data_IF_302610532542
#
_entry.id   IF_302610532542
#
_cell.length_a   1.000
_cell.length_b   1.000
_cell.length_c   1.000
_cell.angle_alpha   90.00
_cell.angle_beta   90.00
_cell.angle_gamma   90.00
#
_symmetry.space_group_name_H-M   'P 1'
#
loop_
_entity.id
_entity.type
_entity.pdbx_description
1 polymer ?
#
# COMPACT_ATOMS: atom_id res chain seq x y z
N UNK A 1 -57.82 -12.77 -70.21
CA UNK A 1 -56.95 -12.22 -71.70
C UNK A 1 -55.31 -12.61 -70.80
N UNK A 2 -54.78 -13.65 -71.26
CA UNK A 2 -53.13 -13.42 -70.90
C UNK A 2 -52.22 -12.17 -71.38
N UNK A 3 -51.45 -11.99 -70.85
CA UNK A 3 -50.10 -11.78 -71.38
C UNK A 3 -49.65 -11.51 -70.17
N UNK A 4 -48.33 -11.53 -69.82
CA UNK A 4 -46.98 -11.45 -70.41
C UNK A 4 -46.18 -10.53 -68.85
N UNK A 5 -44.54 -10.67 -68.58
CA UNK A 5 -43.54 -11.21 -68.92
C UNK A 5 -42.01 -10.37 -68.38
N UNK A 6 -40.99 -10.98 -67.99
CA UNK A 6 -40.22 -10.57 -67.75
C UNK A 6 -39.40 -10.07 -66.37
N UNK A 7 -38.80 -10.77 -65.25
CA UNK A 7 -37.14 -10.85 -65.42
C UNK A 7 -36.87 -9.44 -65.41
N UNK A 8 -36.04 -8.66 -64.09
CA UNK A 8 -34.60 -8.24 -63.93
C UNK A 8 -34.33 -8.58 -62.84
N UNK A 9 -33.01 -8.71 -62.24
CA UNK A 9 -32.50 -9.11 -60.59
C UNK A 9 -31.55 -7.57 -60.53
N UNK A 10 -31.61 -7.07 -59.75
CA UNK A 10 -30.80 -5.84 -59.45
C UNK A 10 -30.17 -6.07 -57.98
N UNK A 11 -28.94 -6.11 -57.89
CA UNK A 11 -28.29 -6.50 -57.01
C UNK A 11 -27.94 -5.24 -56.54
N UNK A 12 -27.82 -4.50 -55.36
CA UNK A 12 -27.65 -3.36 -54.79
C UNK A 12 -26.12 -3.47 -54.07
N UNK A 13 -25.12 -3.11 -54.99
CA UNK A 13 -23.69 -2.99 -53.85
C UNK A 13 -24.14 -1.76 -53.36
N UNK A 14 -24.14 -1.77 -52.12
CA UNK A 14 -23.60 -0.54 -51.09
C UNK A 14 -21.92 -0.16 -50.97
N UNK A 15 -21.63 0.28 -51.61
CA UNK A 15 -20.23 0.64 -51.36
C UNK A 15 -19.74 1.38 -50.00
N UNK A 16 -20.29 0.91 -48.86
CA UNK A 16 -19.52 1.93 -48.02
C UNK A 16 -17.97 2.38 -48.08
N UNK A 17 -17.41 3.65 -48.58
CA UNK A 17 -16.19 4.01 -48.42
C UNK A 17 -15.89 4.95 -46.61
N UNK A 18 -15.38 3.60 -45.24
CA UNK A 18 -15.20 4.67 -44.24
C UNK A 18 -13.60 5.13 -44.62
N UNK A 19 -14.22 6.27 -44.94
CA UNK A 19 -12.33 7.50 -44.58
C UNK A 19 -12.69 7.37 -43.13
N UNK A 20 -11.36 6.24 -42.95
CA UNK A 20 -10.78 6.59 -41.09
C UNK A 20 -10.11 8.13 -41.04
N UNK A 21 -11.08 9.00 -40.25
CA UNK A 21 -10.92 10.23 -40.03
C UNK A 21 -9.36 9.91 -38.72
N UNK A 22 -8.03 9.39 -38.34
CA UNK A 22 -7.20 9.73 -37.80
C UNK A 22 -7.51 11.02 -37.19
N UNK A 23 -8.18 11.24 -35.58
CA UNK A 23 -8.21 12.48 -35.03
C UNK A 23 -6.77 12.33 -34.42
N UNK A 24 -5.91 12.92 -35.03
CA UNK A 24 -4.83 13.88 -34.04
C UNK A 24 -5.16 14.11 -32.78
N UNK A 25 -5.54 13.71 -31.89
CA UNK A 25 -5.58 14.48 -30.70
C UNK A 25 -4.05 15.75 -30.55
N UNK A 26 -4.24 16.76 -31.06
CA UNK A 26 -2.86 17.72 -30.99
C UNK A 26 -3.23 18.05 -29.27
N UNK A 27 -1.88 17.97 -28.82
CA UNK A 27 -1.58 18.23 -27.32
C UNK A 27 -1.75 19.86 -27.35
N UNK A 28 -2.82 20.23 -26.64
CA UNK A 28 -3.26 21.44 -26.38
C UNK A 28 -3.00 21.84 -24.62
N UNK A 29 -1.76 22.10 -24.34
CA UNK A 29 -1.04 22.53 -23.36
C UNK A 29 -2.03 23.16 -22.93
N UNK A 30 -3.06 23.66 -23.03
CA UNK A 30 -4.17 24.91 -23.13
C UNK A 30 -3.81 25.08 -20.99
N UNK A 31 -3.15 25.59 -20.64
CA UNK A 31 -3.06 26.58 -19.23
C UNK A 31 -3.51 27.74 -19.30
N UNK A 32 -4.28 27.90 -18.49
CA UNK A 32 -5.16 29.32 -19.00
C UNK A 32 -4.60 30.61 -17.97
N UNK A 33 -4.27 31.81 -17.70
CA UNK A 33 -3.97 32.79 -17.01
C UNK A 33 -4.87 32.54 -15.59
N UNK A 34 -6.12 32.10 -15.59
CA UNK A 34 -6.80 31.94 -14.37
C UNK A 34 -6.74 30.76 -13.56
N UNK A 35 -6.77 29.58 -14.62
CA UNK A 35 -6.36 27.96 -13.70
C UNK A 35 -4.69 28.44 -13.09
N UNK A 36 -3.79 28.92 -13.90
CA UNK A 36 -2.64 29.82 -13.38
C UNK A 36 -2.48 30.27 -11.75
N UNK A 37 -3.52 31.10 -11.90
CA UNK A 37 -3.65 31.90 -10.49
C UNK A 37 -4.33 31.49 -9.42
N UNK A 38 -5.32 30.11 -9.33
CA UNK A 38 -6.42 29.79 -8.45
C UNK A 38 -5.46 28.58 -7.90
N UNK A 39 -4.22 27.78 -8.95
CA UNK A 39 -3.23 26.69 -8.49
C UNK A 39 -2.24 28.06 -7.57
N UNK A 40 -1.51 29.32 -7.71
CA UNK A 40 -0.75 29.85 -7.06
C UNK A 40 -1.51 30.41 -5.51
N UNK A 41 -3.07 30.69 -5.37
CA UNK A 41 -4.03 31.24 -4.53
C UNK A 41 -3.87 29.76 -3.29
N UNK A 42 -4.28 28.79 -4.06
CA UNK A 42 -4.44 27.30 -3.58
C UNK A 42 -3.07 27.26 -2.74
N UNK A 43 -1.92 27.21 -3.56
CA UNK A 43 -0.24 27.28 -2.89
C UNK A 43 -0.38 28.54 -2.19
N UNK A 44 -1.03 29.01 -1.70
CA UNK A 44 -0.61 30.41 -0.55
C UNK A 44 -1.30 29.26 0.54
N UNK A 45 -3.00 29.57 0.02
CA UNK A 45 -3.50 28.77 1.12
C UNK A 45 -3.18 27.66 1.99
N UNK A 46 -2.32 26.62 1.25
CA UNK A 46 -1.63 25.38 1.88
C UNK A 46 -0.61 25.72 2.60
N UNK A 47 -0.06 26.85 2.09
CA UNK A 47 1.27 27.32 2.97
C UNK A 47 0.67 27.79 4.60
N UNK A 48 -0.13 28.36 4.68
CA UNK A 48 -0.94 28.85 5.25
C UNK A 48 -1.38 27.78 6.29
N UNK A 49 -1.68 26.45 5.81
CA UNK A 49 -2.47 25.37 6.69
C UNK A 49 -3.80 25.67 6.15
N UNK A 50 -4.69 26.11 5.68
CA UNK A 50 -5.40 26.58 5.39
C UNK A 50 -6.12 25.53 4.36
N UNK A 51 -6.53 24.35 4.69
CA UNK A 51 -6.07 23.57 3.64
C UNK A 51 -7.52 22.78 3.08
N UNK A 52 -8.50 23.87 3.66
CA UNK A 52 -9.93 23.76 3.41
C UNK A 52 -10.48 24.67 2.13
N UNK A 53 -9.30 25.77 2.40
CA UNK A 53 -9.53 27.05 1.71
C UNK A 53 -8.90 26.86 0.27
N UNK A 54 -7.38 25.88 0.56
CA UNK A 54 -6.70 25.53 -0.28
C UNK A 54 -7.50 25.01 -1.61
N UNK A 55 -8.02 23.67 -1.01
CA UNK A 55 -8.85 22.72 -1.69
C UNK A 55 -9.88 23.68 -2.49
N UNK A 56 -10.50 24.40 -2.05
CA UNK A 56 -11.83 25.21 -3.15
C UNK A 56 -11.00 26.07 -4.21
N UNK A 57 -9.77 26.42 -4.05
CA UNK A 57 -8.98 27.11 -5.00
C UNK A 57 -8.51 25.90 -6.12
N UNK A 58 -8.47 24.66 -5.68
CA UNK A 58 -7.41 23.89 -6.65
C UNK A 58 -8.84 23.35 -7.50
N UNK A 59 -10.09 23.11 -6.61
CA UNK A 59 -11.28 22.68 -7.64
C UNK A 59 -11.34 23.85 -8.57
N UNK A 60 -11.29 25.06 -7.78
CA UNK A 60 -11.82 26.12 -9.16
C UNK A 60 -10.56 26.18 -10.43
N UNK A 61 -9.30 25.48 -10.06
CA UNK A 61 -7.93 25.36 -11.30
C UNK A 61 -8.82 24.58 -12.15
N UNK A 62 -9.66 23.39 -11.81
CA UNK A 62 -9.99 22.12 -12.13
C UNK A 62 -11.00 22.36 -13.00
N UNK A 63 -11.87 23.43 -12.37
CA UNK A 63 -13.01 24.17 -13.40
C UNK A 63 -12.77 24.55 -14.68
N UNK A 64 -11.47 25.40 -14.32
CA UNK A 64 -10.60 25.93 -15.69
C UNK A 64 -10.04 24.95 -16.78
N UNK A 65 -9.18 24.09 -16.17
CA UNK A 65 -8.38 23.13 -16.66
C UNK A 65 -8.67 21.41 -15.93
N UNK A 66 -9.81 20.72 -16.54
CA UNK A 66 -9.97 19.50 -15.77
C UNK A 66 -8.66 18.58 -15.79
N UNK A 67 -7.62 18.69 -16.77
CA UNK A 67 -6.71 17.91 -17.07
C UNK A 67 -5.45 18.68 -16.32
N UNK A 68 -5.36 19.22 -15.84
CA UNK A 68 -4.43 19.83 -14.82
C UNK A 68 -3.47 18.41 -13.58
N UNK A 69 -2.58 18.03 -14.14
CA UNK A 69 -1.71 17.08 -13.27
C UNK A 69 -1.44 18.52 -12.22
N UNK A 70 -1.08 19.72 -12.22
CA UNK A 70 -0.77 20.24 -10.70
C UNK A 70 -1.85 20.30 -9.97
N UNK A 71 -3.03 20.92 -10.80
CA UNK A 71 -4.67 21.38 -9.48
C UNK A 71 -4.75 19.92 -8.94
N UNK A 72 -4.74 18.75 -10.07
CA UNK A 72 -5.33 17.69 -9.32
C UNK A 72 -3.75 16.70 -8.40
N UNK A 73 -2.82 16.74 -8.36
CA UNK A 73 -1.69 16.68 -7.39
C UNK A 73 -2.00 17.38 -6.21
N UNK A 74 -2.21 18.98 -6.35
CA UNK A 74 -2.08 20.05 -5.22
C UNK A 74 -3.29 19.60 -4.21
N UNK A 75 -4.92 19.26 -5.10
CA UNK A 75 -5.83 18.91 -4.64
C UNK A 75 -6.02 18.12 -3.43
N UNK A 76 -5.09 16.68 -4.36
CA UNK A 76 -4.61 15.45 -3.36
C UNK A 76 -3.91 16.05 -2.28
N UNK A 77 -3.64 16.36 -2.35
CA UNK A 77 -2.13 16.82 -0.99
C UNK A 77 -3.06 17.77 -0.11
N UNK A 78 -3.73 18.81 -0.57
CA UNK A 78 -4.85 19.04 0.17
C UNK A 78 -5.84 18.17 1.15
N UNK A 79 -6.33 17.32 0.38
CA UNK A 79 -7.08 16.68 1.27
C UNK A 79 -6.57 15.53 2.22
N UNK A 80 -4.90 15.16 1.54
CA UNK A 80 -4.32 14.13 2.60
C UNK A 80 -4.13 14.98 4.09
N UNK A 81 -4.24 16.62 4.08
CA UNK A 81 -4.10 17.23 5.20
C UNK A 81 -5.03 17.37 5.49
N UNK A 82 -6.14 17.46 5.06
CA UNK A 82 -7.54 17.83 6.31
C UNK A 82 -7.97 15.98 6.60
N UNK A 83 -7.59 14.86 6.09
CA UNK A 83 -7.96 14.20 6.63
C UNK A 83 -6.99 13.35 7.77
N UNK A 84 -6.16 14.21 8.04
CA UNK A 84 -5.50 14.48 9.38
C UNK A 84 -6.27 14.71 10.62
N UNK A 85 -7.12 15.30 10.56
CA UNK A 85 -8.87 15.94 11.23
C UNK A 85 -9.79 15.24 11.03
N UNK A 86 -9.96 14.30 9.99
CA UNK A 86 -11.46 13.76 9.90
C UNK A 86 -11.81 12.62 10.44
N UNK A 87 -13.32 12.34 11.15
CA UNK A 87 -13.23 10.74 11.11
C UNK A 87 -13.22 10.18 10.08
N UNK A 88 -12.26 9.00 9.96
CA UNK A 88 -12.43 8.01 9.21
C UNK A 88 -13.79 7.35 8.58
N UNK A 89 -15.08 7.45 9.40
CA UNK A 89 -16.77 6.95 8.90
C UNK A 89 -17.55 7.89 8.85
N UNK A 90 -16.63 9.08 8.50
CA UNK A 90 -17.38 10.39 7.62
C UNK A 90 -17.64 9.85 6.62
N UNK A 91 -18.80 9.86 5.54
CA UNK A 91 -19.34 9.44 4.76
C UNK A 91 -18.69 9.99 3.58
N UNK A 92 -17.92 11.56 3.67
CA UNK A 92 -17.24 12.32 2.89
C UNK A 92 -15.83 11.92 3.52
N UNK A 93 -15.11 11.27 3.22
CA UNK A 93 -13.64 10.48 4.06
C UNK A 93 -12.84 11.62 2.30
N UNK A 94 -11.91 12.55 2.70
CA UNK A 94 -11.27 13.02 1.40
C UNK A 94 -10.29 12.24 1.27
N UNK A 95 -10.14 11.28 2.18
CA UNK A 95 -8.86 10.26 1.42
C UNK A 95 -8.98 9.70 0.37
N UNK A 96 -10.46 9.22 0.28
CA UNK A 96 -10.43 8.48 -0.67
C UNK A 96 -10.61 8.86 -2.17
N UNK A 97 -11.04 10.39 -2.50
CA UNK A 97 -10.82 11.15 -3.50
C UNK A 97 -9.51 11.82 -3.56
N UNK A 98 -8.42 11.78 -2.80
CA UNK A 98 -7.12 12.21 -2.92
C UNK A 98 -6.70 10.68 -3.20
N UNK A 99 -6.75 9.63 -3.19
CA UNK A 99 -6.52 8.10 -3.21
C UNK A 99 -6.54 7.90 -4.80
N UNK A 100 -8.04 8.22 -5.27
CA UNK A 100 -8.05 8.12 -6.94
C UNK A 100 -7.52 9.27 -7.75
N UNK A 101 -6.76 10.25 -7.08
CA UNK A 101 -6.30 11.65 -7.84
C UNK A 101 -4.84 11.03 -8.07
N UNK A 102 -4.27 10.84 -7.18
CA UNK A 102 -3.00 9.80 -7.05
C UNK A 102 -2.80 9.21 -7.71
N UNK A 103 -3.68 8.05 -7.47
CA UNK A 103 -3.61 7.02 -8.93
C UNK A 103 -3.54 7.19 -10.37
N UNK A 104 -5.03 8.39 -10.79
CA UNK A 104 -4.94 8.59 -11.92
C UNK A 104 -3.67 9.31 -12.27
N UNK A 105 -2.96 10.06 -11.47
CA UNK A 105 -1.55 10.93 -11.72
C UNK A 105 -0.37 9.75 -12.35
N UNK A 106 -0.34 8.58 -11.20
CA UNK A 106 0.55 7.79 -11.81
C UNK A 106 0.42 7.08 -12.92
N UNK A 107 -0.90 7.21 -13.59
CA UNK A 107 -0.72 6.36 -14.66
C UNK A 107 -1.29 7.50 -16.04
N UNK A 108 -1.30 8.68 -15.67
CA UNK A 108 -1.71 9.53 -17.15
C UNK A 108 -0.44 10.41 -17.08
N UNK A 109 -0.04 11.12 -15.74
CA UNK A 109 0.72 12.11 -16.09
C UNK A 109 2.05 12.55 -16.82
N UNK A 110 2.31 13.41 -17.38
CA UNK A 110 3.59 13.48 -17.69
C UNK A 110 4.71 13.75 -17.51
N UNK A 111 4.54 14.85 -16.15
CA UNK A 111 5.51 15.39 -15.58
C UNK A 111 6.38 13.87 -14.18
N UNK A 112 7.18 13.18 -13.96
CA UNK A 112 7.76 12.36 -14.01
C UNK A 112 7.72 13.32 -12.24
N UNK A 113 8.11 14.07 -11.64
CA UNK A 113 8.14 14.77 -10.64
C UNK A 113 6.52 14.60 -9.70
N UNK A 114 5.56 14.91 -10.64
CA UNK A 114 4.33 14.67 -10.13
C UNK A 114 3.59 13.26 -9.94
N UNK A 115 4.26 12.34 -10.74
CA UNK A 115 3.72 11.14 -11.22
C UNK A 115 5.25 10.33 -9.75
N UNK A 116 6.33 11.05 -9.37
CA UNK A 116 6.97 10.03 -7.96
C UNK A 116 6.56 10.66 -6.70
N UNK A 117 6.06 11.95 -6.87
CA UNK A 117 5.00 12.55 -5.51
C UNK A 117 4.13 12.09 -4.95
N UNK A 118 3.45 11.52 -6.39
CA UNK A 118 1.78 10.82 -6.32
C UNK A 118 2.23 8.91 -5.80
N UNK A 119 3.18 8.62 -6.00
CA UNK A 119 3.48 7.26 -5.54
C UNK A 119 3.70 7.38 -4.03
N UNK A 120 4.93 8.61 -4.15
CA UNK A 120 5.43 9.03 -2.53
C UNK A 120 4.17 8.94 -1.51
N UNK A 121 2.74 9.64 -1.70
CA UNK A 121 2.09 10.11 -1.19
C UNK A 121 0.91 8.80 -1.18
N UNK A 122 0.75 8.37 -1.99
CA UNK A 122 0.05 6.70 -2.31
C UNK A 122 0.63 5.74 -1.06
N UNK A 123 2.24 5.64 -1.11
CA UNK A 123 3.06 5.07 -0.18
C UNK A 123 2.32 5.27 1.67
N UNK A 124 2.35 6.66 1.80
CA UNK A 124 2.54 6.91 2.81
C UNK A 124 0.73 6.74 3.34
N UNK A 125 0.14 6.82 2.10
CA UNK A 125 -1.60 6.82 2.86
C UNK A 125 -1.67 4.94 3.18
N UNK A 126 -0.97 4.26 1.75
CA UNK A 126 -0.79 2.75 2.28
C UNK A 126 -0.10 2.15 3.47
N UNK A 127 1.29 2.86 4.02
CA UNK A 127 1.47 2.83 5.34
C UNK A 127 0.93 3.34 6.68
N UNK A 128 -0.03 4.41 6.31
CA UNK A 128 -0.68 4.65 7.70
C UNK A 128 -2.14 3.73 8.11
N UNK A 129 -2.71 2.97 6.73
CA UNK A 129 -3.30 1.94 7.18
C UNK A 129 -2.96 0.51 7.03
N UNK A 130 -1.40 0.57 7.54
CA UNK A 130 -0.98 -0.69 7.90
C UNK A 130 -1.00 -1.57 6.88
N UNK A 131 -0.82 -1.37 5.69
CA UNK A 131 -1.05 -1.75 4.15
C UNK A 131 0.39 -1.76 3.83
N UNK A 132 1.23 -2.51 4.41
CA UNK A 132 3.07 -2.17 4.01
C UNK A 132 3.68 -3.05 2.72
N UNK A 133 2.74 -3.75 2.11
CA UNK A 133 2.83 -4.50 1.40
C UNK A 133 3.10 -3.41 -0.50
N UNK A 134 1.48 -3.31 -0.03
CA UNK A 134 1.09 -1.47 -0.87
C UNK A 134 1.99 -0.86 -0.65
N UNK A 135 2.41 -0.43 0.55
CA UNK A 135 3.38 1.23 0.60
C UNK A 135 5.07 0.76 0.34
N UNK A 136 5.00 -0.65 0.31
CA UNK A 136 6.60 -0.66 -0.48
C UNK A 136 6.60 -1.05 -1.91
N UNK A 137 5.29 -1.25 -2.47
CA UNK A 137 4.73 -1.56 -3.98
C UNK A 137 5.19 0.21 -4.28
N UNK A 138 4.68 1.34 -3.80
CA UNK A 138 4.17 3.12 -3.64
C UNK A 138 5.51 3.26 -3.91
N UNK A 139 5.91 3.11 -2.62
CA UNK A 139 7.82 3.77 -2.61
C UNK A 139 8.81 2.99 -3.32
N UNK A 140 8.80 2.29 -4.29
CA UNK A 140 9.92 1.35 -5.03
C UNK A 140 9.10 2.43 -6.25
N UNK A 141 7.68 2.50 -6.81
CA UNK A 141 7.42 3.44 -7.72
C UNK A 141 7.91 5.11 -7.65
N UNK A 142 7.90 5.31 -6.79
CA UNK A 142 8.65 6.77 -6.66
C UNK A 142 10.06 6.52 -6.53
N UNK A 143 10.91 5.82 -6.08
CA UNK A 143 11.92 5.58 -6.41
C UNK A 143 12.37 4.97 -8.16
N UNK A 144 11.52 4.45 -8.84
CA UNK A 144 11.84 4.65 -10.31
C UNK A 144 11.70 5.92 -10.62
N UNK A 145 10.99 6.17 -10.66
CA UNK A 145 10.97 8.24 -11.07
C UNK A 145 12.04 9.08 -10.66
N UNK A 146 12.11 8.88 -9.61
CA UNK A 146 13.32 9.51 -8.67
C UNK A 146 14.27 8.70 -7.62
N UNK A 147 15.26 8.07 -8.40
CA UNK A 147 16.21 7.22 -7.68
C UNK A 147 16.97 8.26 -6.34
N UNK A 148 17.24 9.33 -6.10
CA UNK A 148 17.68 10.26 -5.24
C UNK A 148 16.71 10.65 -3.98
N UNK A 149 15.48 10.34 -4.41
CA UNK A 149 14.61 10.69 -2.48
C UNK A 149 14.67 9.92 -1.81
N UNK A 150 15.50 10.53 -0.83
CA UNK A 150 15.79 9.48 0.50
C UNK A 150 15.06 9.41 1.25
N UNK A 151 13.64 10.44 0.98
CA UNK A 151 12.63 9.88 1.98
C UNK A 151 11.61 8.55 1.39
N UNK A 152 11.63 8.77 0.32
CA UNK A 152 10.94 7.18 -0.04
C UNK A 152 11.72 6.12 0.18
N UNK A 153 12.95 6.29 0.10
CA UNK A 153 14.42 5.35 0.98
C UNK A 153 13.95 5.06 1.85
N UNK A 154 14.02 6.11 2.88
CA UNK A 154 13.83 6.14 4.54
C UNK A 154 12.21 4.93 4.73
N UNK A 155 11.55 5.46 3.73
CA UNK A 155 10.04 5.14 4.12
C UNK A 155 9.82 3.75 3.75
N UNK A 156 10.55 2.99 2.43
CA UNK A 156 10.75 1.85 2.17
C UNK A 156 11.37 0.93 3.08
N UNK A 157 12.42 1.48 3.75
CA UNK A 157 12.90 0.59 4.41
C UNK A 157 12.13 0.79 5.82
N UNK A 158 10.94 1.51 6.05
CA UNK A 158 11.01 1.14 7.62
C UNK A 158 9.16 0.66 7.08
N UNK A 159 8.70 0.59 5.86
CA UNK A 159 7.83 -0.42 5.51
C UNK A 159 7.98 -1.60 5.88
N UNK A 160 9.67 -1.95 5.57
CA UNK A 160 9.48 -3.44 5.04
C UNK A 160 9.96 -4.09 6.59
N UNK A 161 10.58 -3.28 6.96
CA UNK A 161 10.47 -3.50 9.04
C UNK A 161 9.24 -3.60 9.69
N UNK A 162 8.10 -2.58 9.34
CA UNK A 162 6.87 -2.90 9.92
C UNK A 162 5.69 -3.74 9.17
N UNK A 163 6.77 -4.98 7.81
CA UNK A 163 5.85 -5.87 7.43
C UNK A 163 6.03 -7.08 7.88
N UNK A 164 7.49 -7.17 8.53
CA UNK A 164 8.25 -7.83 9.01
C UNK A 164 7.72 -8.48 10.58
N UNK A 165 7.84 -7.58 11.10
CA UNK A 165 6.67 -7.44 12.39
C UNK A 165 5.66 -7.86 12.40
N UNK A 166 5.16 -7.31 11.14
CA UNK A 166 3.58 -7.93 11.25
C UNK A 166 3.40 -9.70 11.23
N UNK A 167 4.17 -10.05 9.92
CA UNK A 167 4.49 -11.36 9.87
C UNK A 167 5.02 -12.13 10.99
N UNK A 168 5.44 -11.79 11.99
CA UNK A 168 6.30 -12.11 13.23
C UNK A 168 5.15 -12.46 14.28
N UNK A 169 4.23 -11.54 14.17
CA UNK A 169 3.40 -11.36 15.31
C UNK A 169 2.10 -12.62 14.56
N UNK A 170 2.07 -12.52 13.44
CA UNK A 170 1.12 -13.51 12.63
C UNK A 170 1.37 -14.90 12.99
N UNK A 171 2.42 -15.51 13.45
CA UNK A 171 3.30 -16.81 13.35
C UNK A 171 3.36 -16.90 14.70
N UNK A 172 3.54 -16.04 15.72
CA UNK A 172 3.67 -16.17 16.96
C UNK A 172 1.48 -16.36 17.45
N UNK A 173 0.98 -15.84 16.90
CA UNK A 173 -0.35 -15.89 17.32
C UNK A 173 -0.79 -17.48 16.82
N UNK A 174 -0.55 -18.25 15.85
CA UNK A 174 -0.47 -19.45 15.21
C UNK A 174 -0.12 -20.20 16.09
N UNK A 175 1.32 -20.28 16.96
CA UNK A 175 1.77 -21.15 17.67
C UNK A 175 0.98 -21.13 19.04
N UNK A 176 0.21 -20.24 19.55
CA UNK A 176 -0.37 -20.21 20.71
C UNK A 176 -1.43 -20.81 20.44
N UNK A 177 -2.36 -20.54 19.59
CA UNK A 177 -3.42 -21.32 19.68
C UNK A 177 -3.04 -22.99 19.13
N UNK A 178 -1.98 -23.48 18.45
CA UNK A 178 -2.04 -24.86 18.35
C UNK A 178 -1.36 -25.31 19.64
N UNK A 179 -0.72 -25.01 20.82
CA UNK A 179 -0.38 -25.18 22.05
C UNK A 179 -1.78 -25.56 23.33
N UNK A 180 -2.51 -24.18 22.83
CA UNK A 180 -3.90 -24.49 23.62
C UNK A 180 -5.56 -25.44 23.17
N UNK A 181 -4.88 -25.81 21.76
CA UNK A 181 -5.48 -26.96 21.24
C UNK A 181 -5.26 -28.68 21.57
N UNK A 182 -3.56 -28.51 22.19
CA UNK A 182 -3.07 -29.51 22.28
C UNK A 182 -3.36 -29.94 23.70
N UNK A 183 -3.63 -28.53 24.85
CA UNK A 183 -3.41 -29.16 26.30
C UNK A 183 -5.47 -29.04 26.23
N UNK A 184 -6.50 -28.71 25.47
CA UNK A 184 -7.54 -29.00 25.37
C UNK A 184 -7.56 -30.82 24.99
N UNK A 185 -7.03 -31.21 24.03
CA UNK A 185 -6.73 -32.40 23.88
C UNK A 185 -6.52 -33.16 25.12
N UNK A 186 -5.36 -32.93 25.81
CA UNK A 186 -4.46 -33.62 26.68
C UNK A 186 -5.57 -34.00 27.59
N UNK A 187 -6.49 -32.72 28.43
CA UNK A 187 -7.46 -32.43 29.55
C UNK A 187 -8.95 -33.78 28.72
N UNK A 188 -9.14 -33.84 27.93
CA UNK A 188 -10.82 -34.60 27.46
C UNK A 188 -9.97 -36.46 27.33
N UNK A 189 -8.84 -36.65 26.71
CA UNK A 189 -8.17 -37.78 27.12
C UNK A 189 -7.94 -38.12 28.48
N UNK A 190 -7.86 -37.31 29.59
CA UNK A 190 -7.54 -37.35 31.14
C UNK A 190 -8.90 -37.94 31.71
N UNK A 191 -9.87 -37.19 30.87
CA UNK A 191 -11.35 -37.33 31.77
C UNK A 191 -11.98 -38.65 31.19
N UNK A 192 -11.76 -39.22 29.96
CA UNK A 192 -12.17 -40.85 30.16
C UNK A 192 -11.33 -41.44 30.36
N UNK A 193 -10.07 -40.99 30.85
CA UNK A 193 -9.38 -42.40 31.59
C UNK A 193 -9.51 -42.23 33.38
N UNK A 194 -10.14 -41.00 33.60
CA UNK A 194 -10.67 -41.08 35.13
C UNK A 194 -12.13 -41.64 35.16
N UNK A 195 -13.13 -41.78 34.16
CA UNK A 195 -14.54 -42.67 34.33
C UNK A 195 -13.76 -44.44 34.50
N UNK A 196 -13.32 -44.89 34.06
CA UNK A 196 -12.95 -46.17 33.68
C UNK A 196 -12.11 -47.12 34.62
N UNK A 197 -11.83 -45.94 36.18
CA UNK A 197 -11.63 -46.08 37.42
C UNK A 197 -12.57 -46.40 38.61
N UNK A 198 -13.63 -46.13 38.50
CA UNK A 198 -14.32 -45.82 39.69
C UNK A 198 -15.41 -47.16 39.32
N UNK A 199 -15.22 -48.34 39.14
CA UNK A 199 -15.57 -49.48 39.32
C UNK A 199 -15.45 -50.54 39.67
N UNK A 200 -14.43 -50.48 40.84
CA UNK A 200 -13.81 -51.22 41.57
C UNK A 200 -13.39 -51.08 43.37
N UNK A 201 -14.01 -51.79 44.28
CA UNK A 201 -14.00 -51.84 45.36
C UNK A 201 -14.32 -50.93 46.54
N UNK A 202 -15.46 -51.11 47.24
CA UNK A 202 -16.07 -51.16 47.99
C UNK A 202 -14.94 -51.91 49.38
N UNK A 203 -14.94 -50.78 50.11
CA UNK A 203 -14.39 -51.60 51.62
C UNK A 203 -13.16 -51.24 52.21
N UNK A 204 -12.98 -50.42 53.30
CA UNK A 204 -13.39 -50.84 54.81
C UNK A 204 -13.02 -48.88 55.26
N UNK A 205 -13.89 -48.74 57.26
CA UNK A 205 -13.61 -47.85 57.63
C UNK A 205 -12.25 -47.93 58.16
N UNK A 206 -11.80 -46.52 58.91
CA UNK A 206 -12.45 -46.24 60.34
C UNK A 206 -10.74 -45.08 60.31
N UNK A 207 -11.72 -43.74 61.32
CA UNK A 207 -10.79 -42.57 61.73
C UNK A 207 -9.81 -43.33 62.14
N UNK A 208 -8.95 -41.61 61.92
CA UNK A 208 -8.45 -40.57 63.23
C UNK A 208 -7.69 -39.66 62.89
N UNK A 209 -8.30 -38.48 63.79
CA UNK A 209 -7.47 -37.12 63.64
C UNK A 209 -5.86 -36.51 63.31
N UNK A 210 -5.60 -35.64 62.73
CA UNK A 210 -4.74 -35.47 62.63
C UNK A 210 -4.33 -33.77 62.10
N UNK A 211 -4.09 -32.62 63.17
CA UNK A 211 -4.13 -31.40 62.55
C UNK A 211 -3.15 -31.11 61.63
N UNK A 212 -3.74 -30.05 60.37
CA UNK A 212 -3.13 -29.08 59.92
C UNK A 212 -1.33 -29.25 59.65
N UNK A 213 -0.74 -29.53 58.86
CA UNK A 213 0.04 -28.92 58.24
C UNK A 213 -0.01 -28.08 56.59
N UNK A 214 -0.78 -27.06 55.95
CA UNK A 214 -0.53 -27.04 54.53
C UNK A 214 1.01 -26.32 54.68
N UNK A 215 1.65 -27.69 53.85
CA UNK A 215 3.26 -26.53 53.53
C UNK A 215 2.89 -26.60 51.55
N UNK A 216 2.07 -26.27 50.93
CA UNK A 216 1.60 -25.73 49.58
C UNK A 216 2.57 -24.27 50.07
N UNK A 217 3.99 -23.88 49.58
CA UNK A 217 4.78 -23.05 48.77
C UNK A 217 3.97 -22.42 47.72
N UNK A 218 3.32 -21.47 47.56
CA UNK A 218 2.87 -20.51 46.54
C UNK A 218 4.26 -20.06 45.30
N UNK A 219 3.91 -21.37 44.54
CA UNK A 219 5.01 -20.92 43.49
C UNK A 219 4.47 -19.83 43.42
N UNK A 220 4.83 -18.60 43.35
CA UNK A 220 5.43 -17.15 42.35
C UNK A 220 4.84 -17.71 41.28
N UNK A 221 3.83 -17.63 40.64
CA UNK A 221 3.40 -17.33 38.86
C UNK A 221 3.46 -16.35 38.65
N UNK A 222 4.98 -15.45 38.75
CA UNK A 222 5.01 -14.29 37.84
C UNK A 222 4.35 -14.74 37.06
N UNK A 223 3.18 -13.90 36.46
CA UNK A 223 2.25 -13.88 35.32
C UNK A 223 3.52 -13.97 33.87
N UNK A 224 3.18 -14.55 33.26
CA UNK A 224 4.49 -14.72 32.14
C UNK A 224 4.03 -13.28 31.38
N UNK A 225 5.11 -12.36 31.85
CA UNK A 225 5.75 -11.51 31.39
C UNK A 225 5.59 -11.71 30.12
N UNK A 226 4.54 -10.78 29.23
CA UNK A 226 3.85 -10.98 27.76
C UNK A 226 5.20 -10.17 27.37
N UNK A 227 6.17 -10.81 27.19
CA UNK A 227 7.44 -10.24 25.57
C UNK A 227 5.96 -9.72 24.46
N UNK A 228 5.87 -9.05 24.57
CA UNK A 228 5.20 -7.91 23.70
C UNK A 228 6.04 -8.26 22.53
N UNK A 229 5.63 -9.27 21.38
CA UNK A 229 6.09 -9.91 20.59
C UNK A 229 6.46 -8.92 19.27
N UNK A 230 7.46 -7.97 19.59
CA UNK A 230 7.95 -6.97 19.13
C UNK A 230 9.42 -7.65 18.87
N UNK A 231 9.71 -7.31 17.40
CA UNK A 231 11.28 -7.29 16.59
C UNK A 231 12.02 -6.41 17.89
N UNK A 232 12.78 -7.51 19.22
CA UNK A 232 13.74 -6.70 19.57
C UNK A 232 14.78 -4.85 18.98
N UNK A 233 14.87 -4.12 19.70
CA UNK A 233 15.63 -3.04 18.71
C UNK A 233 16.69 -3.31 18.18
N UNK A 234 17.51 -4.58 18.86
CA UNK A 234 18.62 -5.05 18.45
C UNK A 234 18.63 -5.99 17.01
N UNK A 235 17.61 -6.69 17.00
CA UNK A 235 16.81 -7.13 15.69
C UNK A 235 16.59 -6.06 14.85
N UNK A 236 15.64 -5.61 14.84
CA UNK A 236 15.49 -4.06 14.00
C UNK A 236 16.40 -3.71 13.44
N UNK A 237 17.59 -3.23 14.15
CA UNK A 237 18.54 -2.64 13.60
C UNK A 237 19.57 -3.78 12.62
N UNK A 238 19.43 -4.67 13.23
CA UNK A 238 20.12 -5.46 12.10
C UNK A 238 19.46 -5.53 10.58
N UNK A 239 18.11 -5.74 11.09
CA UNK A 239 17.20 -5.84 9.33
C UNK A 239 17.55 -4.19 8.72
N UNK A 240 17.06 -2.95 9.30
CA UNK A 240 18.12 -1.88 8.67
C UNK A 240 18.99 -2.15 7.77
N UNK A 241 20.01 -2.36 8.81
CA UNK A 241 21.48 -2.51 8.17
C UNK A 241 21.75 -3.18 7.18
N UNK A 242 21.08 -4.62 7.06
CA UNK A 242 20.62 -5.56 6.04
C UNK A 242 20.01 -4.69 4.81
N UNK A 243 19.26 -4.16 5.05
CA UNK A 243 18.56 -3.51 3.80
C UNK A 243 19.02 -2.14 2.92
N UNK A 244 19.63 -1.65 4.27
CA UNK A 244 20.86 -0.99 3.51
C UNK A 244 21.84 -1.26 2.59
N UNK A 245 22.42 -1.95 2.97
CA UNK A 245 23.69 -2.80 2.40
C UNK A 245 23.21 -3.72 0.79
N UNK A 246 21.87 -4.35 0.75
CA UNK A 246 21.53 -4.66 0.04
C UNK A 246 20.88 -3.42 -1.28
N UNK A 247 19.96 -2.56 -0.59
CA UNK A 247 20.04 -1.64 -1.34
C UNK A 247 21.09 -0.47 -1.99
N UNK A 248 21.96 -0.27 -1.17
CA UNK A 248 23.56 0.31 -1.61
C UNK A 248 24.40 -0.92 -2.53
N UNK A 249 23.94 -2.15 -2.88
CA UNK A 249 24.79 -3.22 -3.57
C UNK A 249 23.68 -2.72 -5.11
N UNK A 250 22.61 -3.02 -5.01
CA UNK A 250 21.63 -2.59 -6.18
C UNK A 250 22.14 -1.29 -6.72
N UNK A 251 22.11 0.00 -5.92
CA UNK A 251 22.59 0.82 -6.82
C UNK A 251 23.75 0.92 -7.32
N UNK A 252 24.75 0.29 -7.01
CA UNK A 252 26.37 0.21 -7.11
C UNK A 252 25.73 -0.68 -8.72
N UNK A 253 25.61 -1.69 -8.49
CA UNK A 253 25.12 -2.41 -9.84
C UNK A 253 24.17 -1.72 -10.58
N UNK A 254 23.38 -0.98 -10.58
CA UNK A 254 22.55 0.06 -11.65
C UNK A 254 23.51 1.21 -12.05
N UNK A 255 24.29 1.60 -11.43
CA UNK A 255 25.58 2.67 -11.55
C UNK A 255 26.63 1.78 -12.74
N UNK A 256 26.69 0.81 -12.40
CA UNK A 256 27.90 -0.14 -13.55
C UNK A 256 26.89 -0.25 -14.68
N UNK A 257 25.85 -0.28 -14.73
CA UNK A 257 25.40 -0.60 -15.72
C UNK A 257 24.89 0.39 -16.94
N UNK A 258 24.63 1.64 -15.98
CA UNK A 258 24.94 2.79 -16.63
C UNK A 258 26.08 3.33 -17.32
N UNK A 259 26.87 3.48 -16.81
CA UNK A 259 28.52 3.23 -17.21
C UNK A 259 28.78 2.77 -18.08
N UNK A 260 28.41 1.30 -18.35
CA UNK A 260 28.63 -0.07 -19.54
C UNK A 260 27.83 0.48 -20.74
N UNK A 261 26.71 1.19 -20.14
CA UNK A 261 26.12 1.56 -21.74
C UNK A 261 26.32 3.10 -22.29
N UNK A 262 26.61 3.84 -21.61
CA UNK A 262 27.49 5.20 -21.80
C UNK A 262 28.64 4.96 -22.79
N UNK A 263 29.79 3.98 -22.41
CA UNK A 263 30.65 3.58 -23.13
C UNK A 263 30.58 2.91 -24.75
N UNK A 264 29.30 1.77 -24.44
CA UNK A 264 28.52 1.26 -25.68
C UNK A 264 28.01 2.29 -26.06
N UNK A 265 27.57 3.33 -26.19
CA UNK A 265 26.73 4.40 -27.10
C UNK A 265 28.05 5.03 -27.64
N UNK A 266 28.67 5.63 -26.74
CA UNK A 266 30.19 6.25 -27.20
C UNK A 266 30.82 5.62 -28.50
N UNK A 267 31.11 4.49 -27.87
CA UNK A 267 32.24 3.53 -29.46
C UNK A 267 30.87 3.24 -30.68
N UNK A 268 29.86 3.36 -30.47
CA UNK A 268 28.59 3.05 -31.56
C UNK A 268 28.71 4.52 -32.50
N UNK A 269 28.82 6.01 -31.68
CA UNK A 269 28.97 7.47 -32.24
C UNK A 269 30.41 7.56 -32.58
N UNK A 270 31.35 6.88 -32.44
CA UNK A 270 32.68 7.55 -33.08
C UNK A 270 33.33 7.07 -34.31
N UNK A 271 33.19 7.72 -35.27
CA UNK A 271 33.35 7.45 -36.64
C UNK A 271 33.75 6.44 -36.92
N UNK A 272 32.71 5.52 -37.66
CA UNK A 272 33.02 5.11 -39.36
C UNK A 272 33.16 5.87 -40.09
N UNK A 273 34.86 5.82 -40.19
CA UNK A 273 35.18 6.40 -41.59
C UNK A 273 34.92 5.18 -42.74
#
# INVERSE_FOLDING_TARGET
MLTMNRILSLLLLLAASTSAFTVYAADDDNSTRKERNYIREGNSLYKEKRYADAEVAYRKALEENAMSDIAMYNLAASLIRQSGTADPNSGNNPMAEAQQLLQGLTQSSRDMQIVENSFYNLGNMAFNQQQYDQAINMYKGALRKNPDNDKARENLRLAQLKRQEQQNQDQNQDKKDQDQNQDQQQNQQNQDQQQNQDQNQDKKDQDQQGDKEKNEKPKDQQPPQQQQGGISDANAAKILKTMENEENATRRKVQELKKKEEESSRRRTGNQW
#
